data_IF_822036473025
#
_entry.id   IF_822036473025
#
_cell.length_a   1.000
_cell.length_b   1.000
_cell.length_c   1.000
_cell.angle_alpha   90.00
_cell.angle_beta   90.00
_cell.angle_gamma   90.00
#
_symmetry.space_group_name_H-M   'P 1'
#
loop_
_entity.id
_entity.type
_entity.pdbx_description
1 polymer ?
#
# COMPACT_ATOMS: atom_id res chain seq x y z
N UNK A 1 19.63 15.34 27.28
CA UNK A 1 18.11 15.08 27.03
C UNK A 1 17.67 13.73 27.39
N UNK A 2 16.97 13.90 28.47
CA UNK A 2 17.04 12.56 28.81
C UNK A 2 15.42 11.41 28.52
N UNK A 3 15.96 10.49 27.86
CA UNK A 3 14.95 9.42 27.74
C UNK A 3 14.83 8.46 28.96
N UNK A 4 13.83 8.03 29.63
CA UNK A 4 13.72 7.22 30.91
C UNK A 4 12.48 6.55 30.68
N UNK A 5 12.52 5.44 30.68
CA UNK A 5 11.28 4.05 30.98
C UNK A 5 11.58 2.89 30.05
N UNK A 6 11.48 1.42 30.67
CA UNK A 6 10.97 0.89 31.65
C UNK A 6 11.84 -0.68 31.83
N UNK A 7 12.30 -0.44 32.69
CA UNK A 7 13.07 -1.78 33.43
C UNK A 7 12.32 -2.89 34.13
N UNK A 8 11.08 -2.72 34.25
CA UNK A 8 9.88 -3.13 34.76
C UNK A 8 10.01 -4.96 34.46
N UNK A 9 10.33 -5.30 33.56
CA UNK A 9 10.43 -6.77 33.62
C UNK A 9 11.50 -7.39 34.14
N UNK A 10 12.74 -6.77 34.94
CA UNK A 10 14.09 -7.71 34.87
C UNK A 10 14.26 -7.61 36.72
N UNK A 11 13.65 -6.47 37.18
CA UNK A 11 12.88 -7.00 38.70
C UNK A 11 12.43 -7.65 39.70
N UNK A 12 11.28 -8.12 38.54
CA UNK A 12 10.75 -9.65 38.93
C UNK A 12 11.32 -10.62 38.77
N UNK A 13 12.22 -10.84 37.94
CA UNK A 13 12.87 -12.17 38.02
C UNK A 13 13.90 -12.11 39.05
N UNK A 14 14.31 -11.40 39.63
CA UNK A 14 15.14 -11.22 40.86
C UNK A 14 14.22 -11.72 42.11
N UNK A 15 13.47 -10.66 42.12
CA UNK A 15 12.24 -11.10 43.42
C UNK A 15 11.91 -12.88 43.10
N UNK A 16 11.50 -13.29 42.33
CA UNK A 16 11.01 -14.84 42.30
C UNK A 16 11.98 -15.56 42.60
N UNK A 17 12.94 -15.71 42.42
CA UNK A 17 14.29 -16.93 42.84
C UNK A 17 14.66 -16.98 44.17
N UNK A 18 14.44 -15.74 45.08
CA UNK A 18 15.07 -15.36 46.19
C UNK A 18 13.07 -16.32 47.37
N UNK A 19 12.29 -16.10 46.56
CA UNK A 19 10.93 -16.85 47.35
C UNK A 19 11.15 -18.02 47.02
N UNK A 20 11.47 -19.04 46.10
CA UNK A 20 11.53 -20.41 45.58
C UNK A 20 12.68 -20.67 46.90
N UNK A 21 13.71 -20.16 47.58
CA UNK A 21 14.49 -21.06 48.60
C UNK A 21 13.72 -21.40 50.04
N UNK A 22 12.52 -20.86 50.26
CA UNK A 22 12.09 -21.44 51.47
C UNK A 22 10.45 -21.48 51.32
N UNK A 23 10.16 -22.39 50.40
CA UNK A 23 8.83 -22.89 50.43
C UNK A 23 8.85 -24.71 50.06
N UNK A 24 8.58 -25.32 51.03
CA UNK A 24 8.73 -26.99 50.89
C UNK A 24 7.61 -27.61 50.17
N UNK A 25 6.30 -27.04 49.97
CA UNK A 25 5.38 -27.06 49.19
C UNK A 25 4.88 -25.68 48.41
N UNK A 26 5.20 -25.76 47.13
CA UNK A 26 4.58 -25.27 46.04
C UNK A 26 2.91 -25.63 45.78
N UNK A 27 2.21 -25.57 45.79
CA UNK A 27 0.76 -25.65 45.12
C UNK A 27 0.19 -24.84 44.11
N UNK A 28 0.66 -25.12 43.35
CA UNK A 28 0.02 -24.84 41.63
C UNK A 28 -1.53 -25.44 41.56
N UNK A 29 -2.53 -24.24 41.93
CA UNK A 29 -3.82 -24.59 41.81
C UNK A 29 -3.79 -23.79 40.09
N UNK A 30 -4.86 -24.67 39.10
CA UNK A 30 -4.94 -24.55 37.61
C UNK A 30 -5.83 -22.79 37.74
N UNK A 31 -4.71 -21.88 37.27
CA UNK A 31 -4.98 -20.87 36.42
C UNK A 31 -6.12 -21.11 35.49
N UNK A 32 -7.10 -20.95 35.65
CA UNK A 32 -8.12 -20.96 34.70
C UNK A 32 -8.83 -20.05 33.37
N UNK A 33 -7.85 -18.70 33.67
CA UNK A 33 -7.66 -17.67 32.67
C UNK A 33 -6.53 -17.31 31.70
N UNK A 34 -6.03 -18.33 30.76
CA UNK A 34 -5.27 -18.00 29.70
C UNK A 34 -5.74 -16.30 29.59
N UNK A 35 -4.87 -15.69 29.36
CA UNK A 35 -4.17 -14.22 28.53
C UNK A 35 -4.79 -14.95 27.36
N UNK A 36 -5.91 -14.53 27.25
CA UNK A 36 -7.18 -14.58 25.51
C UNK A 36 -6.31 -13.13 25.39
N UNK A 37 -5.44 -12.67 24.63
CA UNK A 37 -5.21 -11.72 23.41
C UNK A 37 -6.32 -11.93 22.76
N UNK A 38 -7.55 -10.80 22.88
CA UNK A 38 -8.53 -10.50 22.03
C UNK A 38 -7.69 -9.58 20.91
N UNK A 39 -7.17 -10.54 20.16
CA UNK A 39 -6.25 -9.30 18.92
C UNK A 39 -7.83 -9.00 18.71
N UNK A 40 -9.27 -7.63 18.94
CA UNK A 40 -9.82 -7.45 17.99
C UNK A 40 -9.42 -7.22 16.58
N UNK A 41 -10.20 -7.77 15.53
CA UNK A 41 -8.67 -7.46 14.01
C UNK A 41 -9.05 -6.15 13.55
N UNK A 42 -7.29 -5.60 13.73
CA UNK A 42 -7.02 -4.70 13.02
C UNK A 42 -7.82 -4.28 11.75
N UNK A 43 -9.00 -3.05 12.00
CA UNK A 43 -9.49 -2.81 10.51
C UNK A 43 -8.30 -1.46 10.16
N UNK A 44 -8.15 -1.79 8.86
CA UNK A 44 -7.73 -0.63 8.07
C UNK A 44 -8.18 1.14 8.62
N UNK A 45 -7.57 2.09 8.34
CA UNK A 45 -8.18 3.56 9.42
C UNK A 45 -6.77 4.15 8.86
N UNK A 46 -7.04 5.99 9.55
CA UNK A 46 -6.49 7.08 9.21
C UNK A 46 -5.11 6.39 9.79
N UNK A 47 -4.03 6.85 8.88
CA UNK A 47 -2.71 6.83 9.82
C UNK A 47 -1.72 5.34 9.83
N UNK A 48 -2.35 4.43 9.27
CA UNK A 48 -2.19 2.76 9.43
C UNK A 48 -1.28 2.76 8.25
N UNK A 49 -0.22 2.09 8.22
CA UNK A 49 0.47 1.36 7.21
C UNK A 49 0.12 -0.15 6.63
N UNK A 50 0.01 0.01 5.40
CA UNK A 50 -0.93 -0.67 4.84
C UNK A 50 -0.01 -1.52 3.55
N UNK A 51 0.21 -3.06 3.71
CA UNK A 51 0.89 -3.22 2.52
C UNK A 51 -0.98 -4.77 1.58
N UNK A 52 -0.73 -4.08 0.19
CA UNK A 52 -1.72 -5.20 -0.35
C UNK A 52 -1.08 -5.28 -1.74
N UNK A 53 -1.62 -6.08 -2.21
CA UNK A 53 -1.25 -7.06 -3.62
C UNK A 53 -2.32 -7.12 -4.29
N UNK A 54 -2.77 -7.21 -5.44
CA UNK A 54 -3.73 -6.72 -6.25
C UNK A 54 -3.30 -6.87 -7.55
N UNK A 55 -4.28 -7.18 -8.61
CA UNK A 55 -4.39 -7.39 -10.34
C UNK A 55 -5.56 -6.40 -10.99
N UNK A 56 -5.08 -5.52 -11.72
CA UNK A 56 -5.71 -4.56 -11.98
C UNK A 56 -5.92 -4.94 -13.86
N UNK A 57 -7.29 -5.01 -13.99
CA UNK A 57 -8.01 -5.31 -15.51
C UNK A 57 -8.90 -4.29 -15.73
N UNK A 58 -8.58 -4.26 -17.09
CA UNK A 58 -9.88 -3.72 -18.08
C UNK A 58 -11.39 -4.25 -17.77
N UNK A 59 -12.54 -3.54 -17.94
CA UNK A 59 -13.36 -4.13 -17.09
C UNK A 59 -14.22 -4.40 -18.64
N UNK A 60 -14.12 -3.98 -19.38
CA UNK A 60 -15.25 -4.28 -20.70
C UNK A 60 -13.72 -5.27 -21.79
N UNK A 61 -12.30 -5.72 -21.84
CA UNK A 61 -11.74 -6.57 -22.37
C UNK A 61 -11.53 -7.36 -21.56
N UNK A 62 -11.22 -7.41 -20.48
CA UNK A 62 -10.55 -8.47 -18.98
C UNK A 62 -9.30 -8.18 -19.51
N UNK A 63 -8.42 -7.13 -19.89
CA UNK A 63 -6.75 -7.87 -20.54
C UNK A 63 -6.49 -7.47 -18.98
N UNK A 64 -5.20 -7.88 -18.75
CA UNK A 64 -4.68 -7.60 -17.68
C UNK A 64 -3.53 -5.99 -17.60
N UNK A 65 -4.10 -4.79 -16.83
CA UNK A 65 -3.38 -3.39 -17.40
C UNK A 65 -2.00 -3.50 -16.15
N UNK A 66 -2.46 -4.21 -15.03
CA UNK A 66 -1.00 -4.23 -13.60
C UNK A 66 -1.46 -4.91 -13.52
N UNK A 67 -0.42 -6.01 -12.53
CA UNK A 67 -0.70 -6.81 -11.63
C UNK A 67 0.78 -6.47 -10.57
N UNK A 68 0.54 -6.24 -9.45
CA UNK A 68 1.79 -6.56 -8.22
C UNK A 68 2.39 -7.54 -8.36
N UNK A 69 3.92 -7.49 -8.23
CA UNK A 69 4.58 -8.56 -8.13
C UNK A 69 4.69 -9.48 -7.27
N UNK A 70 4.95 -10.64 -7.29
CA UNK A 70 5.14 -12.12 -6.41
C UNK A 70 6.00 -11.49 -5.36
N UNK A 71 5.82 -11.23 -4.16
CA UNK A 71 6.85 -11.12 -2.81
C UNK A 71 7.27 -9.53 -2.85
N UNK A 72 6.35 -8.99 -3.79
CA UNK A 72 6.36 -7.19 -3.46
C UNK A 72 5.42 -6.38 -3.74
N UNK A 73 4.42 -6.49 -2.32
CA UNK A 73 3.35 -5.95 -2.00
C UNK A 73 3.30 -4.66 -2.16
N UNK A 74 2.52 -3.59 -2.45
CA UNK A 74 2.53 -2.46 -2.52
C UNK A 74 1.97 -1.83 -1.18
N UNK A 75 2.73 -0.72 -1.08
CA UNK A 75 2.75 -0.05 0.55
C UNK A 75 1.92 1.52 0.26
N UNK A 76 1.27 1.48 1.61
CA UNK A 76 0.98 3.18 1.50
C UNK A 76 0.11 3.15 3.47
N UNK A 77 0.62 4.40 3.39
CA UNK A 77 -0.43 5.45 4.80
C UNK A 77 -1.25 5.21 4.43
N UNK A 78 -2.50 5.01 4.74
CA UNK A 78 -3.83 5.02 4.74
C UNK A 78 -4.28 6.63 5.22
N UNK A 79 -4.90 7.07 4.60
CA UNK A 79 -5.57 8.17 4.75
C UNK A 79 -4.38 9.77 4.62
N UNK A 80 -3.39 9.18 4.06
CA UNK A 80 -2.03 10.36 3.86
C UNK A 80 -1.37 10.22 2.49
N UNK A 81 -1.00 8.52 2.25
CA UNK A 81 -0.81 8.44 0.69
C UNK A 81 -1.86 8.72 -0.34
N UNK A 82 -1.55 10.42 -0.97
CA UNK A 82 -2.50 11.15 -2.04
C UNK A 82 -1.87 10.36 -3.61
N UNK A 83 -1.02 9.54 -3.88
CA UNK A 83 -0.59 8.64 -5.25
C UNK A 83 -1.80 7.47 -5.36
N UNK A 84 -2.51 7.06 -4.31
CA UNK A 84 -3.81 6.05 -4.61
C UNK A 84 -5.01 6.50 -4.77
N UNK A 85 -5.58 5.81 -6.16
CA UNK A 85 -7.17 6.35 -5.90
C UNK A 85 -8.05 6.08 -5.49
N UNK A 86 -9.26 6.97 -5.39
CA UNK A 86 -9.72 7.28 -3.97
C UNK A 86 -10.92 5.81 -3.78
N UNK A 87 -11.22 5.64 -4.75
CA UNK A 87 -11.78 4.21 -4.99
C UNK A 87 -11.63 2.88 -4.72
N UNK A 88 -9.95 2.66 -4.42
CA UNK A 88 -9.22 1.94 -3.94
C UNK A 88 -8.99 2.20 -2.47
N UNK A 89 -8.82 3.26 -2.12
CA UNK A 89 -8.67 3.72 -0.64
C UNK A 89 -10.63 3.69 0.10
N UNK A 90 -11.46 3.62 -0.71
CA UNK A 90 -12.27 3.13 -0.34
C UNK A 90 -12.75 1.76 -0.10
N UNK A 91 -12.26 1.20 -0.75
CA UNK A 91 -12.22 -0.33 -0.83
C UNK A 91 -11.26 -1.07 0.25
N UNK A 92 -10.54 -0.30 0.32
CA UNK A 92 -9.59 -0.79 1.64
C UNK A 92 -10.16 -0.43 3.08
N UNK A 93 -11.38 0.42 3.19
CA UNK A 93 -11.63 0.91 3.95
C UNK A 93 -12.50 0.05 5.24
N UNK A 94 -12.16 -0.37 6.63
CA UNK A 94 -12.92 -1.18 7.28
C UNK A 94 -12.00 -2.87 7.08
N UNK A 95 -11.00 -3.28 6.02
CA UNK A 95 -10.82 -4.65 5.84
C UNK A 95 -9.56 -4.92 6.90
N UNK A 96 -9.30 -6.35 7.08
CA UNK A 96 -8.61 -6.79 7.76
C UNK A 96 -7.85 -7.14 7.31
N UNK A 97 -6.56 -7.39 8.00
CA UNK A 97 -5.13 -7.92 7.14
C UNK A 97 -5.66 -9.97 6.96
N UNK A 98 -5.36 -9.97 5.55
CA UNK A 98 -5.59 -11.60 4.96
C UNK A 98 -6.96 -11.34 4.41
N UNK A 99 -7.76 -10.00 4.28
CA UNK A 99 -9.33 -10.23 3.80
C UNK A 99 -8.39 -9.38 2.26
N UNK A 100 -9.71 -10.36 1.20
CA UNK A 100 -9.39 -10.06 -0.03
C UNK A 100 -11.03 -8.88 -0.88
N UNK A 101 -10.57 -7.99 -1.70
CA UNK A 101 -11.51 -7.37 -2.07
C UNK A 101 -11.25 -7.72 -3.46
N UNK A 102 -12.66 -7.49 -4.16
CA UNK A 102 -12.91 -7.42 -5.52
C UNK A 102 -13.60 -6.71 -6.03
N UNK A 103 -13.46 -5.19 -6.24
CA UNK A 103 -14.04 -3.96 -6.94
C UNK A 103 -13.87 -3.74 -8.29
N UNK A 104 -14.88 -3.44 -8.71
CA UNK A 104 -15.24 -2.53 -10.25
C UNK A 104 -15.31 -1.06 -9.88
N UNK A 105 -13.97 -0.34 -10.36
CA UNK A 105 -14.40 1.10 -9.99
C UNK A 105 -14.93 1.97 -10.91
N UNK A 106 -15.60 2.96 -10.87
CA UNK A 106 -15.73 4.08 -12.24
C UNK A 106 -14.54 4.57 -12.77
N UNK A 107 -14.65 5.35 -13.37
CA UNK A 107 -13.39 6.05 -14.26
C UNK A 107 -13.24 7.37 -12.50
N UNK A 108 -14.24 7.70 -12.40
CA UNK A 108 -13.98 9.28 -11.33
C UNK A 108 -13.33 8.91 -10.31
N UNK A 109 -13.71 7.69 -9.80
CA UNK A 109 -12.81 6.76 -8.94
C UNK A 109 -11.64 6.36 -8.71
N UNK A 110 -11.22 5.95 -10.48
CA UNK A 110 -10.06 5.52 -10.30
C UNK A 110 -9.06 6.44 -11.19
N UNK A 111 -8.82 6.53 -12.55
CA UNK A 111 -7.83 7.54 -13.22
C UNK A 111 -8.53 8.61 -13.88
N UNK A 112 -10.06 8.93 -13.51
CA UNK A 112 -10.66 10.05 -14.11
C UNK A 112 -11.26 9.52 -15.45
N UNK A 113 -12.36 10.42 -16.10
CA UNK A 113 -12.36 10.04 -17.64
C UNK A 113 -11.46 9.99 -18.34
N UNK A 114 -11.39 9.23 -19.84
CA UNK A 114 -10.67 9.93 -20.72
C UNK A 114 -10.95 11.23 -21.16
N UNK A 115 -10.66 12.34 -21.64
CA UNK A 115 -10.63 13.62 -22.46
C UNK A 115 -10.06 13.42 -23.20
N UNK A 116 -11.14 14.05 -24.66
CA UNK A 116 -10.52 13.83 -25.82
C UNK A 116 -9.71 14.79 -26.01
N UNK A 117 -9.66 15.81 -25.58
CA UNK A 117 -9.12 17.08 -25.44
C UNK A 117 -7.18 16.87 -25.40
N UNK A 118 -7.37 15.85 -24.50
CA UNK A 118 -5.94 14.88 -24.40
C UNK A 118 -4.88 14.70 -25.31
N UNK A 119 -5.54 14.31 -26.22
CA UNK A 119 -5.74 13.77 -27.70
C UNK A 119 -5.12 14.39 -28.41
N UNK A 120 -3.87 15.13 -28.55
CA UNK A 120 -2.90 15.66 -29.32
C UNK A 120 -2.38 14.99 -31.10
N UNK A 121 -2.90 15.62 -31.99
CA UNK A 121 -1.88 15.38 -33.18
C UNK A 121 -0.76 15.96 -33.44
N UNK A 122 0.31 15.42 -33.57
CA UNK A 122 1.96 16.08 -33.79
C UNK A 122 2.34 16.31 -34.57
N UNK A 123 2.80 16.78 -35.88
CA UNK A 123 3.64 16.56 -36.95
C UNK A 123 4.95 16.08 -36.31
N UNK A 124 5.20 15.09 -37.40
CA UNK A 124 6.05 13.90 -37.72
C UNK A 124 7.71 14.56 -37.30
N UNK A 125 7.38 15.46 -37.95
CA UNK A 125 8.99 16.36 -38.25
C UNK A 125 9.63 16.95 -36.68
N UNK A 126 8.83 17.16 -35.55
CA UNK A 126 9.08 17.49 -34.81
C UNK A 126 9.69 16.50 -34.00
N UNK A 127 9.69 15.13 -34.29
CA UNK A 127 10.62 14.27 -33.75
C UNK A 127 12.16 13.71 -34.31
N UNK A 128 12.37 14.93 -35.51
CA UNK A 128 13.36 14.23 -36.62
C UNK A 128 14.16 14.66 -35.92
N UNK A 129 15.60 14.00 -36.32
CA UNK A 129 17.17 14.43 -35.62
C UNK A 129 17.79 14.08 -36.71
N UNK A 130 18.74 14.39 -37.21
CA UNK A 130 19.35 14.55 -38.09
C UNK A 130 18.76 14.15 -39.72
N UNK A 131 17.36 14.63 -39.58
CA UNK A 131 16.96 14.22 -40.75
C UNK A 131 16.24 12.68 -41.31
N UNK A 132 16.27 12.09 -39.98
CA UNK A 132 15.77 10.81 -39.61
C UNK A 132 14.94 10.66 -38.42
N UNK A 133 13.42 9.94 -38.70
CA UNK A 133 12.83 9.90 -37.71
C UNK A 133 13.58 9.36 -36.26
N UNK A 134 13.18 9.89 -35.09
CA UNK A 134 14.01 9.58 -33.64
C UNK A 134 13.36 7.89 -33.67
N UNK A 135 14.38 6.83 -33.89
CA UNK A 135 13.83 5.08 -33.36
C UNK A 135 12.77 5.16 -32.67
N UNK A 136 13.11 5.65 -31.06
CA UNK A 136 11.82 5.50 -30.16
C UNK A 136 10.38 6.29 -30.51
N UNK A 137 9.86 6.79 -31.65
CA UNK A 137 9.38 7.22 -32.10
C UNK A 137 8.67 6.12 -32.80
N UNK A 138 7.88 4.89 -32.61
CA UNK A 138 6.95 4.05 -32.60
C UNK A 138 5.35 4.05 -32.31
N UNK A 139 4.44 2.88 -33.05
CA UNK A 139 3.57 3.33 -32.44
C UNK A 139 3.25 2.71 -30.95
N UNK A 140 2.09 3.30 -30.06
CA UNK A 140 2.22 2.75 -28.81
C UNK A 140 3.62 3.17 -27.81
N UNK A 141 4.55 4.03 -28.44
CA UNK A 141 5.48 4.01 -27.39
C UNK A 141 5.59 5.44 -26.68
N UNK A 142 5.82 5.27 -25.44
CA UNK A 142 5.87 6.74 -24.42
C UNK A 142 7.01 7.28 -24.83
N UNK A 143 6.28 8.70 -24.97
CA UNK A 143 7.11 9.77 -25.50
C UNK A 143 7.45 10.70 -24.49
N UNK A 144 8.67 11.00 -23.78
CA UNK A 144 8.61 12.30 -22.55
C UNK A 144 8.37 13.48 -23.58
N UNK A 145 7.64 14.10 -23.46
CA UNK A 145 7.27 15.52 -23.34
C UNK A 145 6.83 16.87 -22.85
N UNK A 146 6.64 18.02 -22.89
CA UNK A 146 6.94 18.87 -22.03
C UNK A 146 5.99 19.86 -22.78
N UNK A 147 4.57 20.09 -21.22
CA UNK A 147 3.52 20.80 -21.61
C UNK A 147 3.91 22.37 -22.03
N UNK A 148 3.19 23.07 -22.38
CA UNK A 148 3.49 24.60 -22.68
C UNK A 148 3.78 25.43 -21.08
N UNK A 149 2.80 24.69 -19.89
CA UNK A 149 3.65 25.24 -18.54
C UNK A 149 4.70 24.75 -17.63
N UNK A 150 5.45 23.91 -18.58
CA UNK A 150 6.86 23.46 -18.52
C UNK A 150 6.83 22.07 -17.31
N UNK A 151 5.64 21.61 -17.43
CA UNK A 151 5.79 20.26 -16.95
C UNK A 151 6.13 18.98 -17.96
N UNK A 152 6.94 18.22 -17.17
CA UNK A 152 6.98 17.07 -18.18
C UNK A 152 5.93 16.23 -17.75
N UNK A 153 5.76 15.42 -19.47
CA UNK A 153 4.53 14.36 -19.11
C UNK A 153 4.71 13.03 -20.28
N UNK A 154 4.21 11.97 -19.81
CA UNK A 154 4.43 10.89 -21.27
C UNK A 154 3.05 10.86 -22.10
N UNK A 155 3.24 10.87 -23.10
CA UNK A 155 2.24 10.82 -24.32
C UNK A 155 2.65 9.66 -25.53
#
# INVERSE_FOLDING_TARGET
MKYRRNNRCFEKIRSGITALSKANNLKLTKLTKLITYNMEEIKVGPGMFVKYAYRLTDADSGKELFATPEGEPDEMVYGVSQEVVPGLIAALKDLKKGDRFDVTLPPEAAFGVRHAENVIELDKDIFMRDGKLAEEVKAGAELPMMTAEGFRVLG
#
